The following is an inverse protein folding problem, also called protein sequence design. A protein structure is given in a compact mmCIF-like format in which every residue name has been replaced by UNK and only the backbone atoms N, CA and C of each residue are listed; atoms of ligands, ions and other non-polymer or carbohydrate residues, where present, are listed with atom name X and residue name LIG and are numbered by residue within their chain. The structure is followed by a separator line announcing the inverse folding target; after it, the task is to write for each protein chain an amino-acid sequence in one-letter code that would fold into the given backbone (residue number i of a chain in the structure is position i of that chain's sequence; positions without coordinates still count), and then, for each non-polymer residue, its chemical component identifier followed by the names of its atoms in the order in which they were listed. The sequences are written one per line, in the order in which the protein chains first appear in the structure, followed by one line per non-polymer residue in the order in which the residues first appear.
data_IF_958570974334
#
_entry.id   IF_958570974334
#
_cell.length_a   1.000
_cell.length_b   1.000
_cell.length_c   1.000
_cell.angle_alpha   90.00
_cell.angle_beta   90.00
_cell.angle_gamma   90.00
#
_symmetry.space_group_name_H-M   'P 1'
#
loop_
_entity.id
_entity.type
_entity.pdbx_description
1 polymer ?
#
# COMPACT_ATOMS: atom_id res chain seq x y z
N UNK A 1 -0.22 6.65 3.65
CA UNK A 1 -0.64 7.28 4.80
C UNK A 1 -1.33 5.81 5.36
N UNK A 2 -0.57 5.42 6.86
CA UNK A 2 -0.64 4.31 7.38
C UNK A 2 -0.49 4.21 9.05
N UNK A 3 -1.28 3.25 9.63
CA UNK A 3 -1.68 2.91 10.48
C UNK A 3 -1.01 1.61 11.26
N UNK A 4 -0.34 2.02 12.84
CA UNK A 4 0.19 0.74 13.14
C UNK A 4 -0.43 0.68 14.51
N UNK A 5 -0.63 -0.67 15.08
CA UNK A 5 -1.18 -0.80 16.28
C UNK A 5 -0.24 -2.00 16.94
N UNK A 6 -0.28 -1.67 18.51
CA UNK A 6 0.65 -2.71 19.12
C UNK A 6 -0.09 -3.79 19.64
N UNK A 7 -0.11 -4.91 19.43
CA UNK A 7 -0.58 -5.82 19.79
C UNK A 7 0.07 -6.46 21.41
N UNK A 8 1.25 -6.20 21.24
CA UNK A 8 2.36 -6.60 22.24
C UNK A 8 3.49 -6.39 21.89
N UNK A 9 4.55 -6.15 22.93
CA UNK A 9 5.59 -5.72 22.66
C UNK A 9 6.44 -6.31 21.54
N UNK A 10 6.28 -7.43 21.17
CA UNK A 10 6.80 -8.18 19.81
C UNK A 10 5.93 -8.00 18.48
N UNK A 11 4.62 -8.05 18.85
CA UNK A 11 3.66 -8.66 17.64
C UNK A 11 2.49 -6.97 17.57
N UNK A 12 3.19 -6.12 16.24
CA UNK A 12 2.45 -5.24 15.55
C UNK A 12 1.51 -5.37 14.55
N UNK A 13 0.32 -4.95 14.53
CA UNK A 13 -0.77 -5.01 13.23
C UNK A 13 -0.53 -3.75 12.50
N UNK A 14 -0.49 -4.09 10.91
CA UNK A 14 -0.40 -2.28 10.14
C UNK A 14 -1.40 -2.61 9.45
N UNK A 15 -2.06 -1.31 8.87
CA UNK A 15 -2.30 -0.93 7.70
C UNK A 15 -2.11 -0.02 7.17
N UNK A 16 -1.80 0.20 5.81
CA UNK A 16 -0.85 1.24 4.87
C UNK A 16 -1.81 1.49 4.00
N UNK A 17 -2.29 2.78 3.21
CA UNK A 17 -3.14 2.81 1.87
C UNK A 17 -1.94 3.76 1.29
N UNK A 18 -1.43 3.17 0.40
CA UNK A 18 -0.98 3.59 -1.44
C UNK A 18 -1.97 4.78 -2.11
N UNK A 19 -1.80 5.88 -2.37
CA UNK A 19 -2.36 6.10 -3.61
C UNK A 19 -1.30 7.00 -4.38
N UNK A 20 -1.57 6.77 -5.60
CA UNK A 20 -0.81 6.79 -7.04
C UNK A 20 -1.47 7.74 -7.51
N UNK A 21 -1.55 8.65 -8.08
CA UNK A 21 -2.03 10.06 -8.76
C UNK A 21 -1.44 9.49 -10.69
N UNK A 22 -1.64 8.74 -11.48
CA UNK A 22 -1.24 8.37 -12.75
C UNK A 22 -1.57 9.60 -13.82
N UNK A 23 -1.19 10.74 -13.88
CA UNK A 23 -1.55 11.50 -14.30
C UNK A 23 -1.34 11.49 -16.10
N UNK A 24 -1.81 11.38 -17.26
CA UNK A 24 -1.47 11.37 -18.05
C UNK A 24 -0.84 10.25 -18.98
N UNK A 25 -1.15 10.05 -20.01
CA UNK A 25 -1.18 8.92 -21.14
C UNK A 25 -0.33 7.68 -21.18
N UNK A 26 0.63 8.02 -20.41
CA UNK A 26 1.98 7.09 -20.43
C UNK A 26 2.54 7.13 -19.06
N UNK A 27 1.54 7.32 -17.83
CA UNK A 27 2.12 7.11 -16.87
C UNK A 27 0.96 5.53 -16.17
N UNK A 28 1.71 4.74 -15.50
CA UNK A 28 1.78 3.18 -14.96
C UNK A 28 1.82 2.70 -13.62
N UNK A 29 2.02 4.07 -12.48
CA UNK A 29 3.24 3.31 -11.49
C UNK A 29 1.51 2.88 -10.57
N UNK A 30 2.23 1.54 -10.24
CA UNK A 30 1.44 0.33 -9.63
C UNK A 30 2.29 0.65 -8.18
N UNK A 31 1.51 1.32 -6.68
CA UNK A 31 2.02 1.08 -5.83
C UNK A 31 2.30 -0.54 -4.84
N UNK A 32 1.81 -1.33 -5.90
CA UNK A 32 2.52 -2.88 -5.31
C UNK A 32 3.17 -3.37 -6.57
N UNK A 33 3.86 -3.88 -6.38
CA UNK A 33 5.08 -4.61 -7.43
C UNK A 33 4.04 -5.75 -8.12
N UNK A 34 4.03 -5.82 -9.45
CA UNK A 34 3.70 -6.83 -10.35
C UNK A 34 1.66 -6.00 -10.50
N UNK A 35 1.44 -5.01 -10.27
CA UNK A 35 -0.11 -5.29 -11.03
C UNK A 35 0.07 -4.58 -11.95
N UNK A 36 -0.53 -4.71 -13.19
CA UNK A 36 -0.52 -3.38 -14.50
C UNK A 36 -1.63 -2.34 -13.92
N UNK A 37 -1.55 -1.04 -14.19
CA UNK A 37 -2.68 -0.86 -14.23
C UNK A 37 -2.72 0.60 -15.38
N UNK A 38 -3.72 0.75 -15.74
CA UNK A 38 -4.51 1.45 -17.22
C UNK A 38 -3.80 2.49 -16.80
N UNK A 39 -3.21 3.20 -17.61
CA UNK A 39 -2.65 4.58 -17.74
C UNK A 39 -3.88 5.57 -17.62
N UNK A 40 -3.70 6.82 -16.76
CA UNK A 40 -4.87 8.12 -16.69
C UNK A 40 -5.66 7.50 -15.50
N UNK A 41 -5.34 6.14 -14.89
CA UNK A 41 -6.18 5.92 -13.95
C UNK A 41 -5.04 5.49 -12.67
N UNK A 42 -6.63 6.34 -11.48
CA UNK A 42 -5.57 6.74 -10.25
C UNK A 42 -6.00 5.44 -9.56
N UNK A 43 -4.92 4.76 -8.97
CA UNK A 43 -4.95 3.72 -7.82
C UNK A 43 -4.45 3.63 -6.96
N UNK A 44 -5.30 3.15 -6.23
CA UNK A 44 -5.44 3.26 -4.78
C UNK A 44 -4.96 0.94 -4.32
N UNK A 45 -3.74 1.11 -3.51
CA UNK A 45 -3.41 -0.05 -2.65
C UNK A 45 -3.88 0.20 -1.21
N UNK A 46 -4.31 -1.03 -0.73
CA UNK A 46 -4.40 -0.80 0.42
C UNK A 46 -3.78 -2.39 1.03
N UNK A 47 -2.57 -2.14 2.07
CA UNK A 47 -1.96 -3.27 2.78
C UNK A 47 -2.52 -3.16 4.54
N UNK A 48 -2.84 -4.58 4.54
CA UNK A 48 -2.70 -5.49 5.81
C UNK A 48 -1.96 -6.17 6.35
N UNK A 49 -1.34 -5.96 7.73
CA UNK A 49 -0.52 -7.26 8.02
C UNK A 49 -0.13 -7.24 9.32
N UNK A 50 0.68 -8.42 9.64
CA UNK A 50 0.57 -8.53 10.81
C UNK A 50 2.18 -8.72 11.08
N UNK A 51 3.26 -7.85 12.10
CA UNK A 51 4.45 -8.05 12.09
C UNK A 51 4.85 -8.63 13.81
N UNK A 52 5.24 -9.59 13.48
CA UNK A 52 5.78 -10.15 14.85
C UNK A 52 7.41 -10.97 14.83
N UNK A 53 7.75 -10.30 15.73
CA UNK A 53 9.91 -10.50 16.21
C UNK A 53 10.12 -11.27 17.35
N UNK A 54 10.15 -12.46 17.01
CA UNK A 54 10.54 -13.43 17.80
C UNK A 54 12.26 -13.34 18.56
#
# INVERSE_FOLDING_TARGET
LGLEYLLSKRTWAYVQGAYVSNNGANMALSPMYASPVAADKNVRAFMVGLRHSF
#
